data_IF_739081502443
#
_entry.id   IF_739081502443
#
_cell.length_a   1.000
_cell.length_b   1.000
_cell.length_c   1.000
_cell.angle_alpha   90.00
_cell.angle_beta   90.00
_cell.angle_gamma   90.00
#
_symmetry.space_group_name_H-M   'P 1'
#
loop_
_entity.id
_entity.type
_entity.pdbx_description
1 polymer ?
#
# COMPACT_ATOMS: atom_id res chain seq x y z
N UNK A 1 10.02 -6.38 19.79
CA UNK A 1 10.02 -5.63 18.40
C UNK A 1 9.67 -6.42 17.50
N UNK A 2 8.62 -7.13 17.43
CA UNK A 2 8.51 -8.19 16.12
C UNK A 2 7.54 -6.97 15.09
N UNK A 3 8.21 -6.97 14.35
CA UNK A 3 7.54 -5.90 12.99
C UNK A 3 6.72 -7.52 12.26
N UNK A 4 6.31 -8.06 12.66
CA UNK A 4 4.74 -8.84 11.88
C UNK A 4 4.04 -7.68 11.08
N UNK A 5 4.17 -7.36 10.17
CA UNK A 5 3.30 -6.92 9.24
C UNK A 5 1.78 -7.73 9.15
N UNK A 6 0.61 -7.53 9.84
CA UNK A 6 -0.47 -8.24 9.75
C UNK A 6 -0.89 -9.04 8.60
N UNK A 7 -1.69 -9.74 8.55
CA UNK A 7 -1.80 -10.68 7.08
C UNK A 7 -3.05 -9.57 6.69
N UNK A 8 -2.75 -9.21 5.86
CA UNK A 8 -3.65 -8.41 4.92
C UNK A 8 -4.64 -9.69 4.47
N UNK A 9 -5.95 -8.98 4.48
CA UNK A 9 -6.98 -9.58 4.34
C UNK A 9 -6.77 -9.51 2.39
N UNK A 10 -7.52 -10.17 1.61
CA UNK A 10 -8.06 -10.24 0.38
C UNK A 10 -8.56 -11.28 -0.43
N UNK A 11 -9.51 -10.79 -1.46
CA UNK A 11 -10.27 -11.95 -1.82
C UNK A 11 -9.87 -11.37 -3.71
N UNK A 12 -10.00 -12.53 -3.96
CA UNK A 12 -9.47 -12.33 -6.00
C UNK A 12 -10.88 -12.61 -6.41
N UNK A 13 -11.33 -11.59 -7.42
CA UNK A 13 -12.97 -12.13 -7.65
C UNK A 13 -12.48 -12.08 -9.28
N UNK A 14 -13.17 -12.52 -9.94
CA UNK A 14 -13.97 -12.64 -11.60
C UNK A 14 -13.37 -13.69 -12.24
N UNK A 15 -13.71 -14.65 -13.48
CA UNK A 15 -13.12 -15.87 -14.07
C UNK A 15 -12.33 -15.10 -15.72
N UNK A 16 -12.68 -14.59 -16.19
CA UNK A 16 -12.26 -13.91 -17.23
C UNK A 16 -11.31 -12.74 -17.12
N UNK A 17 -11.73 -11.90 -15.97
CA UNK A 17 -11.43 -10.60 -15.64
C UNK A 17 -11.05 -11.00 -14.47
N UNK A 18 -9.82 -10.92 -13.84
CA UNK A 18 -9.36 -10.75 -12.31
C UNK A 18 -9.42 -9.78 -11.95
N UNK A 19 -9.70 -9.41 -10.70
CA UNK A 19 -8.72 -8.70 -9.72
C UNK A 19 -9.01 -8.99 -8.45
N UNK A 20 -8.20 -8.27 -7.44
CA UNK A 20 -8.12 -8.40 -5.90
C UNK A 20 -8.56 -7.23 -5.30
N UNK A 21 -9.40 -7.26 -4.62
CA UNK A 21 -9.73 -6.92 -3.09
C UNK A 21 -9.27 -6.94 -2.20
N UNK A 22 -8.66 -5.71 -1.51
CA UNK A 22 -8.01 -5.56 -0.12
C UNK A 22 -8.98 -4.62 0.62
N UNK A 23 -8.90 -5.85 1.84
CA UNK A 23 -9.32 -4.92 2.79
C UNK A 23 -8.11 -4.76 3.94
N UNK A 24 -8.75 -3.44 4.26
CA UNK A 24 -7.84 -2.57 5.29
C UNK A 24 -8.03 -2.16 6.42
N UNK A 25 -7.56 -2.50 7.49
CA UNK A 25 -7.19 -2.77 9.09
C UNK A 25 -7.27 -0.80 9.20
N UNK A 26 -8.02 -0.07 10.13
CA UNK A 26 -7.42 1.03 10.97
C UNK A 26 -6.03 1.35 10.88
N UNK A 27 -5.18 1.83 9.68
CA UNK A 27 -3.26 2.02 10.25
C UNK A 27 -2.45 0.75 9.17
N UNK A 28 -3.57 0.19 8.69
CA UNK A 28 -2.84 -0.60 7.34
C UNK A 28 -2.26 -0.09 6.10
N UNK A 29 -2.13 -0.20 5.23
CA UNK A 29 -1.78 0.33 3.91
C UNK A 29 -0.82 -0.55 3.09
N UNK A 30 -1.13 -1.02 1.98
CA UNK A 30 -0.85 -1.21 0.70
C UNK A 30 -0.39 -0.77 -0.22
N UNK A 31 1.20 -0.89 -0.93
CA UNK A 31 1.60 -0.57 -2.21
C UNK A 31 1.48 -1.34 -3.86
N UNK A 32 0.91 -0.78 -3.86
CA UNK A 32 0.89 -1.32 -5.94
C UNK A 32 1.60 -0.43 -6.60
N UNK A 33 2.00 -1.16 -7.75
CA UNK A 33 2.19 -0.74 -9.54
C UNK A 33 1.39 0.78 -9.56
N UNK A 34 1.89 1.49 -10.34
CA UNK A 34 1.06 2.33 -11.18
C UNK A 34 0.51 2.03 -12.01
N UNK A 35 -0.94 2.49 -11.67
CA UNK A 35 -1.87 1.70 -13.18
C UNK A 35 -2.39 0.36 -12.63
N UNK A 36 -2.38 -0.40 -11.62
CA UNK A 36 -2.89 -1.72 -11.22
C UNK A 36 -4.41 -1.55 -10.31
N UNK A 37 -4.61 0.08 -9.82
CA UNK A 37 -5.18 0.42 -8.89
C UNK A 37 -6.53 0.33 -9.66
N UNK A 38 -7.45 0.48 -9.82
CA UNK A 38 -8.98 0.43 -9.81
C UNK A 38 -10.13 1.05 -9.22
N UNK A 39 -10.43 1.22 -8.26
CA UNK A 39 -11.12 1.89 -7.14
C UNK A 39 -10.91 1.70 -6.02
N UNK A 40 -11.73 2.55 -4.71
CA UNK A 40 -11.62 2.25 -3.53
C UNK A 40 -12.79 3.20 -2.68
N UNK A 41 -12.91 2.59 -1.43
CA UNK A 41 -14.13 3.05 -0.75
C UNK A 41 -13.35 4.65 -0.43
N UNK A 42 -14.54 5.63 0.14
CA UNK A 42 -14.36 6.92 0.45
C UNK A 42 -13.09 7.16 1.28
N UNK A 43 -12.83 6.13 2.24
CA UNK A 43 -12.21 6.24 3.58
C UNK A 43 -11.09 6.03 3.41
N UNK A 44 -10.82 5.13 2.01
CA UNK A 44 -9.17 4.79 2.13
C UNK A 44 -8.41 6.12 1.23
N UNK A 45 -7.21 6.58 1.77
CA UNK A 45 -6.22 7.50 1.45
C UNK A 45 -5.42 6.85 0.17
N UNK A 46 -5.41 7.38 -0.77
CA UNK A 46 -4.20 7.21 -1.96
C UNK A 46 -2.99 8.27 -1.61
N UNK A 47 -2.15 7.83 -1.54
CA UNK A 47 -0.61 8.33 -2.13
C UNK A 47 0.32 7.85 -2.92
N UNK A 48 0.49 8.58 -3.96
CA UNK A 48 1.76 8.36 -4.72
C UNK A 48 3.28 8.58 -4.14
N UNK A 49 3.87 7.20 -3.99
CA UNK A 49 5.56 7.18 -3.27
C UNK A 49 6.11 7.03 -4.25
N UNK A 50 7.91 7.24 -4.16
CA UNK A 50 8.40 6.50 -4.88
C UNK A 50 9.27 6.10 -3.95
N UNK A 51 9.51 4.19 -4.48
CA UNK A 51 9.38 3.23 -4.17
C UNK A 51 9.11 2.79 -3.15
N UNK A 52 8.89 1.78 -2.29
CA UNK A 52 8.32 1.11 -1.33
C UNK A 52 7.98 1.58 -0.10
N UNK A 53 8.26 3.06 0.17
CA UNK A 53 7.76 3.89 1.33
C UNK A 53 8.25 3.52 2.54
N UNK A 54 9.57 2.80 2.55
CA UNK A 54 10.43 2.58 3.51
C UNK A 54 11.40 3.26 4.22
N UNK A 55 11.86 4.42 3.32
CA UNK A 55 12.67 5.38 3.27
C UNK A 55 12.70 6.49 3.28
N UNK A 56 10.96 7.19 3.95
CA UNK A 56 10.43 8.26 3.91
C UNK A 56 11.49 9.37 4.60
N UNK A 57 11.87 9.15 6.14
CA UNK A 57 13.12 9.77 6.59
C UNK A 57 14.35 10.05 5.72
N UNK A 58 14.91 9.50 4.85
CA UNK A 58 16.15 9.73 4.35
C UNK A 58 15.93 10.99 3.37
N UNK A 59 15.66 11.95 4.23
CA UNK A 59 15.89 13.60 3.66
C UNK A 59 17.17 13.80 2.99
N UNK A 60 17.87 13.94 2.20
CA UNK A 60 19.12 14.83 1.81
C UNK A 60 19.86 15.93 3.15
N UNK A 61 18.82 16.50 3.65
CA UNK A 61 19.56 17.09 4.78
C UNK A 61 19.93 16.44 6.16
N UNK A 62 19.60 14.70 6.55
CA UNK A 62 20.48 14.06 7.48
C UNK A 62 21.58 13.41 6.85
N UNK A 63 22.11 13.34 5.53
CA UNK A 63 23.06 12.93 4.86
C UNK A 63 24.05 14.12 4.58
N UNK A 64 24.20 15.29 5.17
CA UNK A 64 25.44 16.29 4.67
C UNK A 64 25.28 16.84 6.07
N UNK A 65 24.73 16.75 7.21
CA UNK A 65 24.93 17.55 8.72
C UNK A 65 25.53 15.65 9.47
#
# INVERSE_FOLDING_TARGET
MNNTNHEIDYTIYGEEMQYVEIELDPQEAVVAEAGSFMMMDTDIKMNTIFGDGSNQDNSVLGKIF
#
